data_IF_870274242344
#
_entry.id   IF_870274242344
#
_cell.length_a   1.000
_cell.length_b   1.000
_cell.length_c   1.000
_cell.angle_alpha   90.00
_cell.angle_beta   90.00
_cell.angle_gamma   90.00
#
_symmetry.space_group_name_H-M   'P 1'
#
loop_
_entity.id
_entity.type
_entity.pdbx_description
1 polymer ?
#
# COMPACT_ATOMS: atom_id res chain seq x y z
N UNK A 1 0.22 -6.77 18.07
CA UNK A 1 -0.32 -8.13 17.09
C UNK A 1 0.47 -9.14 16.49
N UNK A 2 0.19 -10.21 16.48
CA UNK A 2 0.97 -11.02 16.09
C UNK A 2 1.35 -10.80 14.23
N UNK A 3 1.99 -10.97 13.86
CA UNK A 3 1.86 -10.91 12.03
C UNK A 3 1.80 -12.71 12.19
N UNK A 4 0.65 -13.12 11.51
CA UNK A 4 -0.15 -14.01 11.01
C UNK A 4 -0.18 -14.51 9.57
N UNK A 5 0.07 -15.79 9.50
CA UNK A 5 -0.45 -16.43 8.09
C UNK A 5 -1.54 -15.83 8.18
N UNK A 6 -2.22 -15.37 7.56
CA UNK A 6 -3.60 -15.37 7.15
C UNK A 6 -4.53 -15.18 5.62
N UNK A 7 -4.88 -15.50 5.55
CA UNK A 7 -5.72 -15.08 3.92
C UNK A 7 -6.28 -13.83 4.11
N UNK A 8 -6.75 -13.36 5.45
CA UNK A 8 -7.26 -11.74 5.90
C UNK A 8 -6.59 -10.29 5.41
N UNK A 9 -7.35 -9.83 5.21
CA UNK A 9 -6.76 -8.73 4.20
C UNK A 9 -6.06 -7.81 5.32
N UNK A 10 -4.80 -7.45 5.18
CA UNK A 10 -4.40 -6.34 6.06
C UNK A 10 -4.72 -4.97 5.64
N UNK A 11 -4.82 -3.83 6.17
CA UNK A 11 -5.66 -2.81 6.00
C UNK A 11 -4.03 -1.69 6.34
N UNK A 12 -4.10 -0.73 5.16
CA UNK A 12 -3.20 0.67 5.43
C UNK A 12 -4.01 1.52 5.45
N UNK A 13 -3.83 2.36 6.41
CA UNK A 13 -4.49 4.01 6.63
C UNK A 13 -3.51 4.24 6.02
N UNK A 14 -3.70 5.40 5.37
CA UNK A 14 -3.20 6.42 4.51
C UNK A 14 -3.65 7.96 4.95
N UNK A 15 -2.66 9.24 5.27
CA UNK A 15 -3.67 10.09 5.53
C UNK A 15 -2.99 11.00 3.91
N UNK A 16 -4.05 11.20 3.29
CA UNK A 16 -4.17 12.06 2.37
C UNK A 16 -4.48 13.43 2.06
N UNK A 17 -2.78 14.10 1.90
CA UNK A 17 -2.71 15.36 1.60
C UNK A 17 -3.55 15.98 0.86
N UNK A 18 -4.17 15.65 -0.93
CA UNK A 18 -4.96 15.82 -1.86
C UNK A 18 -6.30 16.65 -1.13
N UNK A 19 -7.09 15.24 -0.82
CA UNK A 19 -8.25 15.18 0.51
C UNK A 19 -8.29 15.80 1.72
N UNK A 20 -7.29 15.86 2.12
CA UNK A 20 -6.55 16.25 3.67
C UNK A 20 -8.14 15.13 4.63
N UNK A 21 -8.02 13.62 3.75
CA UNK A 21 -8.86 12.51 4.43
C UNK A 21 -7.94 11.27 4.81
N UNK A 22 -8.90 10.48 5.45
CA UNK A 22 -8.23 9.24 5.83
C UNK A 22 -8.08 8.44 4.80
N UNK A 23 -7.36 7.59 3.60
CA UNK A 23 -8.06 6.65 3.27
C UNK A 23 -7.45 4.93 3.35
N UNK A 24 -8.20 3.97 3.16
CA UNK A 24 -7.96 2.44 3.43
C UNK A 24 -8.11 1.76 2.22
N UNK A 25 -6.59 1.14 2.53
CA UNK A 25 -6.39 0.40 1.33
C UNK A 25 -6.21 -1.34 1.84
N UNK A 26 -7.03 -2.43 1.30
CA UNK A 26 -6.32 -3.71 1.90
C UNK A 26 -5.61 -4.42 1.06
N UNK A 27 -4.72 -5.19 1.71
CA UNK A 27 -3.95 -5.71 0.95
C UNK A 27 -3.31 -7.10 1.54
N UNK A 28 -3.19 -7.92 0.28
CA UNK A 28 -2.23 -9.58 1.12
C UNK A 28 -1.04 -8.92 1.03
N UNK A 29 -0.11 -9.74 1.95
CA UNK A 29 1.33 -10.23 2.61
C UNK A 29 1.82 -10.88 1.20
N UNK A 30 2.96 -9.99 0.43
CA UNK A 30 3.52 -10.52 -1.06
C UNK A 30 4.27 -12.07 -0.39
N UNK A 31 4.45 -12.93 -1.87
CA UNK A 31 5.03 -13.95 -1.30
C UNK A 31 6.56 -13.70 -1.59
N UNK A 32 7.45 -14.50 -1.33
CA UNK A 32 9.00 -14.26 -1.50
C UNK A 32 9.83 -14.15 -2.78
N UNK A 33 8.74 -14.69 -3.51
CA UNK A 33 8.54 -14.65 -5.06
C UNK A 33 8.62 -13.32 -5.86
N UNK A 34 7.18 -12.89 -5.33
CA UNK A 34 6.61 -11.79 -5.29
C UNK A 34 7.97 -10.82 -5.12
N UNK A 35 9.16 -10.51 -3.84
CA UNK A 35 9.82 -9.66 -3.18
C UNK A 35 10.65 -9.67 -4.22
N UNK A 36 11.29 -11.13 -4.70
CA UNK A 36 12.12 -11.16 -5.41
C UNK A 36 12.42 -10.47 -7.16
N UNK A 37 11.02 -10.77 -7.78
CA UNK A 37 10.71 -9.48 -8.84
C UNK A 37 10.31 -8.56 -8.37
N UNK A 38 9.63 -7.99 -7.66
CA UNK A 38 9.81 -6.57 -7.55
C UNK A 38 11.28 -6.32 -7.41
N UNK A 39 11.67 -6.53 -6.84
CA UNK A 39 14.13 -6.38 -6.34
C UNK A 39 14.64 -6.36 -7.89
N UNK A 40 14.48 -7.55 -8.79
CA UNK A 40 15.03 -7.61 -10.02
C UNK A 40 14.10 -6.45 -10.94
N UNK A 41 12.97 -6.12 -10.35
CA UNK A 41 12.55 -5.13 -11.43
C UNK A 41 12.44 -3.49 -11.42
N UNK A 42 13.43 -3.07 -9.90
CA UNK A 42 13.59 -1.92 -9.98
C UNK A 42 14.50 -0.89 -9.95
N UNK A 43 15.38 -2.12 -10.83
CA UNK A 43 16.81 -1.66 -11.88
C UNK A 43 16.93 -2.05 -13.07
N UNK A 44 16.48 -1.08 -14.22
CA UNK A 44 16.29 -2.01 -15.57
C UNK A 44 17.45 -1.40 -16.40
N UNK A 45 18.29 -2.66 -16.99
CA UNK A 45 19.50 -2.19 -18.02
C UNK A 45 18.52 -1.81 -19.18
N UNK A 46 18.71 -0.77 -19.74
CA UNK A 46 18.72 -0.31 -21.04
C UNK A 46 19.81 0.01 -21.77
N UNK A 47 20.16 -1.33 -22.73
CA UNK A 47 21.67 -0.82 -23.01
C UNK A 47 22.79 -1.10 -22.66
N UNK A 48 23.80 0.44 -22.49
CA UNK A 48 24.68 0.47 -21.47
C UNK A 48 24.32 1.22 -20.11
N UNK A 49 23.21 1.52 -20.15
CA UNK A 49 22.74 2.34 -18.51
C UNK A 49 21.89 1.33 -17.89
N UNK A 50 22.02 1.87 -16.74
CA UNK A 50 20.86 1.55 -15.49
C UNK A 50 20.16 2.66 -15.28
N UNK A 51 18.70 2.21 -15.00
CA UNK A 51 17.81 3.19 -14.81
C UNK A 51 17.00 2.83 -13.65
N UNK A 52 17.36 3.70 -12.76
CA UNK A 52 16.21 3.31 -12.10
C UNK A 52 14.60 3.43 -11.95
N UNK A 53 13.78 2.11 -11.71
CA UNK A 53 12.39 1.96 -12.21
C UNK A 53 11.79 1.93 -10.75
N UNK A 54 12.09 2.39 -10.01
CA UNK A 54 11.83 2.37 -8.43
C UNK A 54 10.04 2.61 -8.62
N UNK A 55 9.53 4.37 -9.18
CA UNK A 55 8.25 4.32 -9.19
C UNK A 55 7.47 3.03 -9.86
N UNK A 56 7.45 3.46 -11.12
CA UNK A 56 6.88 2.09 -11.82
C UNK A 56 6.37 1.20 -11.31
N UNK A 57 7.72 0.57 -10.61
CA UNK A 57 7.61 -1.00 -10.25
C UNK A 57 7.10 -0.69 -8.46
N UNK A 58 6.97 0.41 -7.89
CA UNK A 58 6.19 0.57 -7.04
C UNK A 58 4.28 0.39 -6.87
N UNK A 59 4.27 1.07 -8.09
CA UNK A 59 2.83 1.25 -9.02
C UNK A 59 2.21 -0.13 -8.88
N UNK A 60 3.26 -0.84 -10.01
CA UNK A 60 2.83 -2.08 -10.37
C UNK A 60 2.42 -3.32 -9.91
N UNK A 61 3.53 -3.45 -8.60
CA UNK A 61 3.63 -4.27 -7.10
C UNK A 61 2.11 -3.71 -6.43
N UNK A 62 2.47 -3.00 -5.88
CA UNK A 62 1.09 -2.15 -5.09
C UNK A 62 -0.15 -2.78 -5.46
N UNK A 63 -0.81 -2.14 -6.87
CA UNK A 63 -1.61 -3.00 -7.63
C UNK A 63 -1.90 -4.39 -7.65
N UNK A 64 -0.92 -5.41 -7.49
CA UNK A 64 -0.55 -6.49 -7.47
C UNK A 64 -1.25 -7.21 -6.05
N UNK A 65 -0.95 -6.33 -5.66
CA UNK A 65 -1.19 -7.32 -3.95
C UNK A 65 -2.19 -6.39 -3.35
N UNK A 66 -3.17 -5.53 -3.81
CA UNK A 66 -4.09 -4.71 -3.07
C UNK A 66 -5.17 -5.53 -3.56
N UNK A 67 -6.00 -5.88 -2.61
CA UNK A 67 -7.21 -6.61 -2.46
C UNK A 67 -8.21 -6.13 -2.39
N UNK A 68 -8.71 -4.15 -2.08
CA UNK A 68 -9.96 -4.12 -1.74
C UNK A 68 -8.98 -2.20 -1.33
N UNK A 69 -10.62 -1.65 -0.66
CA UNK A 69 -10.61 -0.23 -0.67
C UNK A 69 -11.62 -0.47 0.16
N UNK A 70 -11.72 0.54 1.21
CA UNK A 70 -12.56 0.75 2.37
C UNK A 70 -13.56 1.62 2.13
N UNK A 71 -14.46 1.11 2.43
CA UNK A 71 -15.69 1.62 1.69
C UNK A 71 -16.53 2.99 1.74
N UNK A 72 -16.34 3.92 1.12
CA UNK A 72 -16.59 5.33 0.66
C UNK A 72 -15.74 6.45 0.97
N UNK A 73 -14.35 5.58 0.89
CA UNK A 73 -13.23 6.34 1.00
C UNK A 73 -12.71 6.74 -0.57
N UNK A 74 -13.11 6.10 -1.60
CA UNK A 74 -12.78 6.72 -3.40
C UNK A 74 -14.28 7.11 -3.67
N UNK A 75 -14.01 7.79 -4.70
CA UNK A 75 -15.42 8.26 -5.63
C UNK A 75 -14.80 8.12 -6.95
N UNK A 76 -15.89 7.81 -8.11
CA UNK A 76 -15.19 8.33 -9.20
C UNK A 76 -16.60 9.08 -10.19
N UNK A 77 -15.76 9.69 -11.10
CA UNK A 77 -16.89 10.67 -11.90
C UNK A 77 -17.76 9.61 -12.40
N UNK A 78 -19.27 9.67 -12.53
CA UNK A 78 -20.34 9.10 -13.53
C UNK A 78 -20.93 10.01 -14.75
N UNK A 79 -20.97 11.17 -14.43
CA UNK A 79 -21.41 11.96 -15.49
C UNK A 79 -21.07 13.84 -15.10
N UNK A 80 -21.18 14.42 -16.00
CA UNK A 80 -21.52 15.91 -15.67
C UNK A 80 -21.15 16.50 -14.07
N UNK A 81 -20.16 15.71 -13.21
CA UNK A 81 -19.79 16.49 -12.10
C UNK A 81 -20.34 15.59 -11.13
N UNK A 82 -21.07 14.36 -11.42
CA UNK A 82 -21.98 13.40 -10.08
C UNK A 82 -20.46 12.37 -9.96
N UNK A 83 -20.71 12.38 -8.30
CA UNK A 83 -19.52 11.51 -8.17
C UNK A 83 -20.60 9.95 -7.66
N UNK A 84 -19.59 8.88 -7.61
CA UNK A 84 -19.93 7.66 -7.15
C UNK A 84 -19.25 7.34 -6.13
N UNK A 85 -19.26 6.49 -5.12
CA UNK A 85 -18.50 5.87 -4.16
C UNK A 85 -17.73 4.09 -5.05
N UNK A 86 -16.64 4.11 -4.87
CA UNK A 86 -15.89 2.66 -5.19
C UNK A 86 -16.05 1.50 -4.45
N UNK A 87 -16.91 0.77 -4.47
CA UNK A 87 -16.82 -0.36 -3.69
C UNK A 87 -15.92 -1.46 -4.54
N UNK A 88 -15.06 -2.54 -3.53
CA UNK A 88 -14.64 -3.71 -3.96
C UNK A 88 -15.49 -5.13 -3.64
N UNK A 89 -16.27 -4.78 -2.85
CA UNK A 89 -17.21 -6.08 -2.76
C UNK A 89 -18.41 -6.22 -4.13
N UNK A 90 -18.35 -7.59 -4.56
CA UNK A 90 -18.73 -7.69 -5.76
C UNK A 90 -20.88 -7.96 -5.03
N UNK A 91 -21.27 -7.85 -4.11
CA UNK A 91 -22.37 -7.67 -3.55
C UNK A 91 -22.86 -6.31 -2.68
N UNK A 92 -21.87 -5.00 -3.00
CA UNK A 92 -22.32 -3.89 -3.05
C UNK A 92 -23.34 -3.13 -4.20
N UNK A 93 -24.24 -2.20 -3.86
CA UNK A 93 -24.63 -1.43 -5.14
C UNK A 93 -23.32 -0.51 -5.96
N UNK A 94 -22.32 -0.24 -5.47
CA UNK A 94 -21.20 0.65 -5.46
C UNK A 94 -20.18 -0.21 -5.90
N UNK A 95 -20.35 -1.51 -6.16
CA UNK A 95 -19.32 -2.24 -7.02
C UNK A 95 -19.27 -1.80 -8.60
N UNK A 96 -17.37 -1.70 -8.27
CA UNK A 96 -16.89 -1.34 -9.51
C UNK A 96 -15.41 -2.06 -9.97
N UNK A 97 -16.12 -3.05 -11.03
CA UNK A 97 -15.11 -3.92 -11.58
C UNK A 97 -13.52 -3.85 -11.89
N UNK A 98 -13.44 -2.70 -12.57
CA UNK A 98 -12.39 -2.09 -12.94
C UNK A 98 -11.70 -1.48 -11.94
N UNK A 99 -11.90 -1.05 -10.84
CA UNK A 99 -11.24 -0.15 -9.67
C UNK A 99 -9.61 -0.50 -9.48
N UNK A 100 -9.56 -1.11 -10.02
CA UNK A 100 -7.74 -1.06 -10.06
C UNK A 100 -7.22 -0.91 -11.15
N UNK A 101 -7.84 -0.59 -12.17
CA UNK A 101 -7.32 0.13 -13.72
C UNK A 101 -7.46 1.66 -13.29
N UNK A 102 -8.38 1.77 -12.45
CA UNK A 102 -8.89 3.66 -11.98
C UNK A 102 -7.82 3.64 -10.73
N UNK A 103 -7.68 3.05 -10.23
CA UNK A 103 -6.90 3.43 -9.00
C UNK A 103 -5.18 3.58 -9.68
N UNK A 104 -4.94 2.97 -10.38
CA UNK A 104 -3.49 3.19 -11.59
C UNK A 104 -3.32 4.65 -12.00
N UNK A 105 -4.36 4.97 -12.72
CA UNK A 105 -4.78 5.80 -13.45
C UNK A 105 -4.84 7.39 -12.54
N UNK A 106 -5.60 7.15 -11.60
CA UNK A 106 -6.18 8.26 -10.83
C UNK A 106 -5.69 8.04 -9.44
N UNK A 107 -4.77 7.09 -8.73
CA UNK A 107 -4.70 7.11 -7.34
C UNK A 107 -2.52 6.62 -7.50
N UNK A 108 -2.44 6.96 -8.60
CA UNK A 108 -1.06 6.11 -8.49
C UNK A 108 0.07 5.95 -7.49
N UNK A 109 -0.18 7.72 -6.64
CA UNK A 109 0.62 7.42 -5.10
C UNK A 109 0.56 6.87 -4.47
N UNK A 110 -1.14 6.25 -4.02
CA UNK A 110 -1.80 5.73 -3.66
C UNK A 110 -1.31 3.85 -3.34
N UNK A 111 -0.79 3.45 -4.80
CA UNK A 111 -0.53 2.65 -5.49
C UNK A 111 1.02 2.29 -4.82
N UNK A 112 1.41 3.45 -5.15
CA UNK A 112 3.30 4.06 -4.72
C UNK A 112 3.57 3.32 -3.35
N UNK A 113 2.85 4.03 -2.03
CA UNK A 113 3.27 4.02 -0.91
C UNK A 113 2.94 2.92 -0.83
N UNK A 114 1.91 1.91 -0.68
CA UNK A 114 1.62 0.60 -0.67
C UNK A 114 2.98 -0.32 -1.22
N UNK A 115 3.18 -0.03 -2.42
CA UNK A 115 4.45 -0.69 -2.88
C UNK A 115 5.24 -0.04 -2.05
N UNK A 116 5.81 0.71 -1.89
CA UNK A 116 6.93 1.69 -0.53
C UNK A 116 6.91 0.71 0.34
N UNK A 117 5.65 0.60 1.17
CA UNK A 117 5.37 0.16 2.37
C UNK A 117 5.65 -1.67 2.49
N UNK A 118 4.89 -2.16 1.98
CA UNK A 118 5.25 -3.04 1.39
C UNK A 118 6.60 -4.35 1.02
N UNK A 119 7.21 -3.59 0.44
CA UNK A 119 8.26 -4.26 -0.51
C UNK A 119 9.55 -3.71 0.37
N UNK A 120 9.51 -2.65 0.99
CA UNK A 120 10.82 -1.67 1.09
C UNK A 120 11.14 -1.28 2.52
N UNK A 121 9.70 -0.95 2.86
CA UNK A 121 9.47 -0.67 4.62
C UNK A 121 8.33 -1.63 5.18
N UNK A 122 8.67 -3.04 5.68
CA UNK A 122 7.56 -3.94 6.03
C UNK A 122 8.32 -4.41 7.21
N UNK A 123 9.40 -3.95 7.97
CA UNK A 123 10.21 -4.57 9.18
C UNK A 123 11.44 -3.10 9.30
N UNK A 124 11.61 -3.64 10.55
CA UNK A 124 12.81 -2.55 11.01
C UNK A 124 13.66 -3.42 11.92
N UNK A 125 14.87 -3.28 12.13
CA UNK A 125 15.60 -3.56 13.02
C UNK A 125 14.77 -3.10 14.31
N UNK A 126 14.34 -3.76 15.73
CA UNK A 126 14.25 -3.36 16.32
C UNK A 126 15.44 -2.42 17.22
N UNK A 127 15.45 -1.61 18.51
CA UNK A 127 16.20 -1.71 19.16
C UNK A 127 16.93 -2.98 19.81
N UNK A 128 17.78 -2.84 20.39
CA UNK A 128 18.41 -3.73 21.21
C UNK A 128 17.09 -3.87 22.31
N UNK A 129 17.79 -5.24 23.28
CA UNK A 129 16.88 -5.42 24.35
C UNK A 129 17.61 -4.31 25.55
N UNK A 130 18.83 -4.44 25.67
CA UNK A 130 19.46 -3.18 26.30
C UNK A 130 19.12 -1.35 26.54
N UNK A 131 18.49 -1.47 25.04
CA UNK A 131 17.91 0.22 24.44
C UNK A 131 16.88 0.45 25.35
N UNK A 132 15.92 -0.76 25.17
CA UNK A 132 14.64 -0.90 25.85
C UNK A 132 14.28 -0.58 27.09
N UNK A 133 15.33 -1.55 28.00
CA UNK A 133 15.67 -0.96 29.31
C UNK A 133 16.07 0.13 30.29
N UNK A 134 16.97 1.14 29.50
CA UNK A 134 16.91 2.14 29.38
C UNK A 134 15.96 3.19 29.52
N UNK A 135 15.23 3.00 28.63
CA UNK A 135 14.10 3.81 28.55
C UNK A 135 12.93 3.33 29.73
N UNK A 136 12.89 2.61 29.94
CA UNK A 136 11.94 2.23 31.62
C UNK A 136 12.53 2.92 32.69
N UNK A 137 13.84 2.83 32.63
CA UNK A 137 14.63 3.18 33.98
C UNK A 137 14.41 5.03 33.81
N UNK A 138 14.13 5.57 32.91
CA UNK A 138 14.56 7.18 32.66
C UNK A 138 12.61 7.57 33.12
N UNK A 139 11.80 6.49 32.64
CA UNK A 139 10.61 7.04 33.06
C UNK A 139 10.07 6.64 34.35
N UNK A 140 11.36 5.95 35.08
CA UNK A 140 10.48 5.38 36.58
C UNK A 140 11.29 6.55 37.27
N UNK A 141 12.00 7.34 37.04
CA UNK A 141 12.96 8.25 37.38
C UNK A 141 12.11 10.02 37.17
N UNK A 142 11.02 10.04 36.61
CA UNK A 142 10.29 11.25 36.44
C UNK A 142 8.45 11.21 37.54
#
# INVERSE_FOLDING_TARGET
MARRESTEQNLLVLQDNLSDSTLGVFYRTPTTKERQQYLNKRTVRESKKFKDNSIANRVLFGKKIMTGLRDNDFERTVGDGEYQPISTDKKSPDYYEDWKDWMEEHCSDVLMILGYRVFEASCYPGRSEEDLEEDKEEDLEK
#
